data_IF_560078379786
#
_entry.id   IF_560078379786
#
_cell.length_a   1.000
_cell.length_b   1.000
_cell.length_c   1.000
_cell.angle_alpha   90.00
_cell.angle_beta   90.00
_cell.angle_gamma   90.00
#
_symmetry.space_group_name_H-M   'P 1'
#
loop_
_entity.id
_entity.type
_entity.pdbx_description
1 polymer ?
#
# COMPACT_ATOMS: atom_id res chain seq x y z
N UNK A 1 31.51 -51.62 -34.74
CA UNK A 1 31.64 -50.20 -35.09
C UNK A 1 29.89 -49.39 -35.26
N UNK A 2 29.22 -49.53 -33.48
CA UNK A 2 27.72 -49.93 -33.37
C UNK A 2 28.31 -49.55 -31.61
N UNK A 3 28.76 -48.41 -31.39
CA UNK A 3 28.50 -47.81 -30.29
C UNK A 3 29.28 -46.53 -29.54
N UNK A 4 28.90 -45.64 -30.36
CA UNK A 4 28.69 -43.97 -30.07
C UNK A 4 27.46 -43.35 -30.46
N UNK A 5 26.46 -43.71 -30.21
CA UNK A 5 25.46 -42.81 -30.52
C UNK A 5 24.30 -42.56 -29.58
N UNK A 6 24.95 -43.37 -28.32
CA UNK A 6 23.53 -43.15 -27.19
C UNK A 6 23.86 -42.50 -26.28
N UNK A 7 24.59 -41.56 -26.30
CA UNK A 7 24.55 -40.35 -25.14
C UNK A 7 24.93 -38.79 -25.70
N UNK A 8 23.49 -38.48 -26.00
CA UNK A 8 23.24 -37.05 -26.23
C UNK A 8 21.71 -36.98 -25.48
N UNK A 9 20.92 -37.61 -25.32
CA UNK A 9 19.52 -37.33 -24.96
C UNK A 9 19.23 -37.72 -23.58
N UNK A 10 20.18 -36.87 -22.15
CA UNK A 10 19.53 -36.71 -21.00
C UNK A 10 19.87 -35.51 -20.46
N UNK A 11 19.95 -34.28 -21.12
CA UNK A 11 20.27 -33.11 -20.95
C UNK A 11 19.27 -31.68 -20.85
N UNK A 12 17.98 -32.10 -21.16
CA UNK A 12 16.97 -31.13 -21.85
C UNK A 12 15.43 -31.64 -20.76
N UNK A 13 15.69 -31.48 -19.79
CA UNK A 13 14.15 -31.69 -19.17
C UNK A 13 14.13 -31.73 -17.32
N UNK A 14 15.28 -30.59 -16.90
CA UNK A 14 14.66 -30.24 -15.42
C UNK A 14 14.86 -28.68 -15.40
N UNK A 15 14.55 -27.90 -15.98
CA UNK A 15 13.93 -26.83 -15.90
C UNK A 15 12.81 -26.09 -16.29
N UNK A 16 11.88 -26.85 -15.91
CA UNK A 16 10.37 -26.00 -15.93
C UNK A 16 9.54 -26.94 -14.73
N UNK A 17 9.89 -26.84 -13.78
CA UNK A 17 8.73 -27.13 -12.46
C UNK A 17 9.98 -26.48 -11.28
N UNK A 18 9.86 -25.07 -11.00
CA UNK A 18 10.31 -24.44 -10.76
C UNK A 18 9.59 -23.23 -10.02
N UNK A 19 8.44 -23.08 -10.50
CA UNK A 19 7.65 -22.21 -9.24
C UNK A 19 7.19 -23.20 -8.18
N UNK A 20 7.93 -22.53 -6.99
CA UNK A 20 7.81 -22.83 -5.85
C UNK A 20 6.34 -22.35 -5.55
N UNK A 21 5.48 -23.24 -5.20
CA UNK A 21 4.27 -22.83 -4.19
C UNK A 21 5.19 -22.61 -2.97
N UNK A 22 5.36 -21.62 -2.94
CA UNK A 22 5.53 -20.90 -1.58
C UNK A 22 4.53 -21.72 -0.59
N UNK A 23 4.89 -22.26 0.03
CA UNK A 23 3.64 -22.93 1.02
C UNK A 23 3.44 -21.83 2.19
N UNK A 24 1.66 -21.32 1.93
CA UNK A 24 1.84 -20.18 3.08
C UNK A 24 1.52 -21.28 4.41
N UNK A 25 2.56 -21.48 5.14
CA UNK A 25 3.74 -21.61 6.56
C UNK A 25 2.77 -20.06 6.65
N UNK A 26 1.43 -20.60 7.57
CA UNK A 26 1.07 -19.06 8.60
C UNK A 26 2.31 -18.94 9.37
N UNK A 27 3.18 -17.97 9.23
CA UNK A 27 4.15 -17.19 9.92
C UNK A 27 3.89 -17.48 11.31
N UNK A 28 4.11 -18.41 12.13
CA UNK A 28 4.18 -18.83 13.44
C UNK A 28 4.31 -17.72 14.29
N UNK A 29 3.47 -17.47 15.56
CA UNK A 29 3.43 -16.71 16.61
C UNK A 29 4.29 -16.94 17.46
N UNK A 30 5.51 -15.68 17.50
CA UNK A 30 6.59 -15.96 18.61
C UNK A 30 6.40 -15.82 20.12
N UNK A 31 5.52 -17.12 21.16
CA UNK A 31 5.49 -17.33 22.09
C UNK A 31 6.08 -16.15 23.20
N UNK A 32 7.75 -16.54 23.11
CA UNK A 32 8.60 -15.58 24.05
C UNK A 32 8.33 -14.33 24.00
N UNK A 33 7.92 -13.54 22.88
CA UNK A 33 7.75 -12.27 22.67
C UNK A 33 6.00 -11.86 23.02
N UNK A 34 5.30 -12.21 22.40
CA UNK A 34 3.51 -12.06 22.49
C UNK A 34 2.86 -12.53 24.41
N UNK A 35 2.12 -11.38 24.23
CA UNK A 35 1.25 -11.14 25.53
C UNK A 35 -0.52 -11.76 24.43
N UNK A 36 -0.57 -13.11 24.20
CA UNK A 36 -1.76 -13.59 23.92
C UNK A 36 -2.94 -13.90 25.13
N UNK A 37 -4.13 -13.37 25.01
CA UNK A 37 -5.25 -13.59 25.63
C UNK A 37 -5.24 -13.53 27.17
N UNK A 38 -5.10 -11.89 27.24
CA UNK A 38 -5.07 -11.46 28.81
C UNK A 38 -6.01 -11.98 29.44
N UNK A 39 -7.24 -12.39 28.82
CA UNK A 39 -8.67 -11.82 29.35
C UNK A 39 -8.90 -13.48 30.27
N UNK A 40 -8.32 -14.43 30.38
CA UNK A 40 -7.99 -15.75 30.98
C UNK A 40 -6.75 -15.32 32.51
N UNK A 41 -5.83 -14.70 32.18
CA UNK A 41 -4.47 -14.75 32.71
C UNK A 41 -5.08 -13.97 34.35
N UNK A 42 -4.54 -14.82 35.49
CA UNK A 42 -4.52 -13.80 36.75
C UNK A 42 -3.45 -13.26 36.91
N UNK A 43 -2.23 -13.50 36.73
CA UNK A 43 -1.02 -12.97 36.37
C UNK A 43 -0.21 -13.11 35.65
N UNK A 44 0.42 -11.89 34.83
CA UNK A 44 1.08 -12.21 33.83
C UNK A 44 2.39 -12.82 33.34
N UNK A 45 2.92 -13.69 32.29
CA UNK A 45 3.69 -14.40 32.01
C UNK A 45 4.92 -14.02 32.51
N UNK A 46 6.03 -14.70 32.98
CA UNK A 46 6.98 -14.73 33.51
C UNK A 46 8.10 -14.15 32.39
N UNK A 47 7.61 -14.38 30.92
CA UNK A 47 8.33 -14.18 29.47
C UNK A 47 8.66 -12.27 29.79
N UNK A 48 7.22 -11.48 30.82
CA UNK A 48 7.14 -10.20 30.49
C UNK A 48 7.83 -10.07 31.86
N UNK A 49 7.88 -8.81 32.35
CA UNK A 49 8.47 -8.17 33.17
C UNK A 49 7.57 -6.52 33.54
N UNK A 50 6.79 -6.07 34.17
CA UNK A 50 6.20 -4.55 34.40
C UNK A 50 6.72 -3.91 35.38
N UNK A 51 7.32 -2.64 35.17
CA UNK A 51 7.73 -1.70 35.37
C UNK A 51 7.06 -0.21 35.73
N UNK A 52 7.10 0.66 36.76
CA UNK A 52 6.30 1.77 37.19
C UNK A 52 5.01 1.27 38.12
N UNK A 53 3.87 1.60 37.65
CA UNK A 53 2.51 1.30 38.51
C UNK A 53 1.67 0.91 37.03
N UNK A 54 2.38 0.05 36.48
CA UNK A 54 1.50 -1.14 35.48
C UNK A 54 1.01 -2.26 36.31
N UNK A 55 -0.27 -2.38 36.08
CA UNK A 55 -0.77 -3.64 36.86
C UNK A 55 -1.64 -4.13 35.60
N UNK A 56 -1.86 -5.29 35.95
CA UNK A 56 -2.72 -6.51 34.77
C UNK A 56 -4.03 -6.43 35.75
N UNK A 57 -5.04 -5.96 35.15
CA UNK A 57 -6.50 -5.84 35.37
C UNK A 57 -7.80 -6.50 34.29
N UNK A 58 -8.68 -7.27 35.03
CA UNK A 58 -9.92 -7.56 33.90
C UNK A 58 -9.44 -7.83 32.72
N UNK A 59 -8.02 -8.69 32.32
CA UNK A 59 -7.84 -9.18 31.03
C UNK A 59 -6.86 -8.05 30.08
N UNK A 60 -6.53 -7.14 30.64
CA UNK A 60 -5.67 -5.97 30.06
C UNK A 60 -4.19 -5.33 30.85
N UNK A 61 -3.47 -4.80 30.80
CA UNK A 61 -2.40 -4.52 31.45
C UNK A 61 -2.50 -2.72 31.15
N UNK A 62 -3.05 -2.27 32.26
CA UNK A 62 -3.10 -1.14 32.67
C UNK A 62 -1.61 -0.12 33.04
N UNK A 63 -1.30 0.43 32.13
CA UNK A 63 0.11 1.28 32.47
C UNK A 63 -0.01 2.53 33.23
N UNK A 64 -1.37 3.38 32.61
CA UNK A 64 -1.32 4.40 33.93
C UNK A 64 -2.53 3.96 34.15
N UNK A 65 -3.11 3.82 35.60
CA UNK A 65 -4.34 2.75 35.98
C UNK A 65 -5.08 4.12 37.14
N UNK A 66 -3.85 5.23 37.42
CA UNK A 66 -4.16 6.71 38.09
C UNK A 66 -3.71 8.00 37.28
N UNK A 67 -4.49 9.29 38.30
CA UNK A 67 -3.79 10.49 37.89
C UNK A 67 -2.08 10.53 38.30
N UNK A 68 -1.39 11.52 37.30
CA UNK A 68 0.30 10.83 37.24
C UNK A 68 0.85 9.53 37.52
N UNK A 69 0.38 8.89 36.95
CA UNK A 69 0.95 7.68 36.53
C UNK A 69 1.86 7.06 35.40
N UNK A 70 2.42 6.22 35.44
CA UNK A 70 3.26 5.97 34.66
C UNK A 70 3.70 4.13 34.73
N UNK A 71 3.85 3.87 33.37
CA UNK A 71 3.87 2.27 33.51
C UNK A 71 4.87 1.46 32.46
N UNK A 72 5.12 0.84 32.26
CA UNK A 72 5.96 -0.05 31.53
C UNK A 72 6.08 -1.60 31.66
N UNK A 73 5.88 -2.29 29.96
CA UNK A 73 5.60 -3.53 29.93
C UNK A 73 7.22 -4.05 29.08
N UNK A 74 7.63 -5.00 29.72
CA UNK A 74 8.94 -5.26 28.59
C UNK A 74 9.26 -6.82 28.59
N UNK A 75 9.32 -7.43 27.53
CA UNK A 75 10.07 -8.50 27.20
C UNK A 75 10.93 -9.10 28.15
N UNK A 76 11.25 -10.15 28.93
CA UNK A 76 12.33 -10.27 29.24
C UNK A 76 13.79 -10.83 28.36
N UNK A 77 13.32 -11.75 27.78
CA UNK A 77 14.41 -12.08 26.90
C UNK A 77 14.58 -10.92 25.53
N UNK A 78 15.55 -10.96 24.85
CA UNK A 78 16.03 -10.20 23.91
C UNK A 78 15.28 -10.70 22.81
N UNK A 79 15.47 -10.06 21.88
CA UNK A 79 14.75 -10.18 20.43
C UNK A 79 16.17 -10.81 19.54
N UNK A 80 16.16 -11.42 18.91
CA UNK A 80 17.25 -11.57 17.63
C UNK A 80 16.86 -11.37 16.78
N UNK A 81 17.06 -10.15 16.03
CA UNK A 81 16.79 -9.46 14.68
C UNK A 81 17.10 -10.40 13.59
N UNK A 82 16.24 -11.53 12.67
CA UNK A 82 16.42 -11.89 11.59
C UNK A 82 16.23 -11.15 10.71
N UNK A 83 16.00 -11.49 9.10
CA UNK A 83 15.27 -10.79 8.61
C UNK A 83 14.26 -10.08 8.25
N UNK A 84 13.16 -10.74 9.08
CA UNK A 84 11.94 -10.07 9.08
C UNK A 84 11.42 -10.47 10.52
N UNK A 85 10.25 -9.04 10.46
CA UNK A 85 9.86 -9.54 12.03
C UNK A 85 8.30 -8.61 11.54
N UNK A 86 7.49 -8.91 12.38
CA UNK A 86 6.14 -8.22 12.33
C UNK A 86 5.74 -8.42 13.91
N UNK A 87 5.75 -7.31 14.69
CA UNK A 87 4.90 -6.73 15.61
C UNK A 87 3.59 -6.06 16.03
N UNK A 88 2.53 -6.19 16.42
CA UNK A 88 1.27 -6.33 17.03
C UNK A 88 0.61 -5.72 18.59
N UNK A 89 0.60 -4.34 17.93
CA UNK A 89 0.05 -4.04 19.06
C UNK A 89 -1.30 -3.42 19.78
N UNK A 90 -2.02 -3.79 20.06
CA UNK A 90 -3.89 -3.65 20.37
C UNK A 90 -3.91 -3.12 21.85
N UNK A 91 -3.59 -1.62 21.69
CA UNK A 91 -4.40 -0.68 22.38
C UNK A 91 -5.26 0.57 22.85
N UNK A 92 -5.27 1.22 23.95
CA UNK A 92 -6.47 1.79 24.13
C UNK A 92 -6.01 2.94 24.72
N UNK A 93 -6.78 4.17 24.48
CA UNK A 93 -6.85 4.90 26.04
C UNK A 93 -8.13 5.66 26.02
N UNK A 94 -8.35 5.43 27.35
CA UNK A 94 -9.94 6.12 28.17
C UNK A 94 -9.82 6.68 29.49
N UNK A 95 -10.68 7.28 29.69
CA UNK A 95 -10.94 8.17 31.00
C UNK A 95 -10.35 9.51 30.49
N UNK A 96 -9.61 10.41 29.57
CA UNK A 96 -9.27 11.64 29.31
C UNK A 96 -9.61 11.64 27.74
N UNK A 97 -9.70 13.35 27.71
CA UNK A 97 -10.01 13.70 26.05
C UNK A 97 -9.63 14.93 25.76
N UNK A 98 -8.59 15.14 25.27
CA UNK A 98 -7.97 16.63 25.33
C UNK A 98 -6.03 16.67 25.23
N UNK A 99 -5.89 17.82 24.72
CA UNK A 99 -4.15 17.99 24.69
C UNK A 99 -3.81 17.47 26.47
N UNK A 100 -2.50 16.84 25.96
CA UNK A 100 -2.16 16.23 27.06
C UNK A 100 -0.40 16.23 27.06
N UNK A 101 0.80 15.89 28.14
CA UNK A 101 2.29 15.90 27.77
C UNK A 101 2.22 14.38 28.24
N UNK A 102 1.05 13.85 28.07
CA UNK A 102 1.26 12.37 28.22
C UNK A 102 1.16 11.57 26.74
N UNK A 103 1.45 10.17 26.97
CA UNK A 103 1.63 9.46 25.62
C UNK A 103 1.58 7.64 26.12
N UNK A 104 1.70 7.14 24.59
CA UNK A 104 1.99 5.77 24.89
C UNK A 104 3.52 5.46 23.95
N UNK A 105 4.72 4.93 24.27
CA UNK A 105 5.66 4.75 23.67
C UNK A 105 5.88 2.79 23.15
N UNK A 106 5.54 2.86 21.95
CA UNK A 106 5.92 1.30 21.71
C UNK A 106 7.56 1.34 21.34
N UNK A 107 8.57 0.39 21.45
CA UNK A 107 9.83 0.23 21.45
C UNK A 107 10.24 -0.88 21.11
N UNK A 108 10.94 -0.76 20.14
CA UNK A 108 12.24 -1.86 19.39
C UNK A 108 13.48 -1.25 19.59
N UNK A 109 14.63 -1.67 20.41
CA UNK A 109 15.67 -0.88 21.17
C UNK A 109 16.33 -1.89 21.17
N UNK A 110 17.57 -1.44 21.06
CA UNK A 110 19.21 -2.38 21.42
C UNK A 110 18.89 -2.70 23.30
N UNK A 111 19.26 -4.18 23.70
CA UNK A 111 19.06 -3.79 24.92
C UNK A 111 19.58 -3.03 26.11
N UNK A 112 20.83 -2.18 25.50
CA UNK A 112 21.57 -1.80 26.13
C UNK A 112 20.88 -0.40 26.47
N UNK A 113 21.08 0.80 27.74
CA UNK A 113 20.91 1.99 27.84
C UNK A 113 19.47 2.01 28.03
N UNK A 114 18.17 0.86 28.71
CA UNK A 114 16.90 0.72 28.43
C UNK A 114 16.63 1.11 29.78
N UNK A 115 17.72 1.31 31.06
CA UNK A 115 17.17 1.82 32.29
C UNK A 115 16.32 2.87 32.30
N UNK A 116 17.17 3.84 31.58
CA UNK A 116 16.24 5.27 31.84
C UNK A 116 14.70 5.33 31.40
N UNK A 117 14.20 6.48 32.14
CA UNK A 117 12.57 6.61 32.40
C UNK A 117 12.09 7.93 32.32
N UNK A 118 12.74 8.56 31.28
CA UNK A 118 12.88 10.31 31.52
C UNK A 118 11.85 10.50 30.24
N UNK A 119 11.33 9.69 29.33
CA UNK A 119 10.99 9.74 27.88
C UNK A 119 9.37 9.15 27.88
N UNK A 120 8.17 9.20 28.58
CA UNK A 120 7.19 8.56 28.21
C UNK A 120 7.41 7.09 29.35
N UNK A 121 8.14 7.40 30.24
CA UNK A 121 8.48 6.23 31.22
C UNK A 121 9.46 5.18 30.50
N UNK A 122 10.21 5.29 29.35
CA UNK A 122 11.16 4.97 28.63
C UNK A 122 12.19 5.58 28.42
N UNK A 123 13.27 5.31 27.55
CA UNK A 123 14.94 5.31 27.46
C UNK A 123 14.42 6.88 26.47
N UNK A 124 15.14 7.87 27.18
CA UNK A 124 15.35 9.55 26.24
C UNK A 124 16.70 9.16 25.28
N UNK A 125 17.66 8.34 25.64
CA UNK A 125 18.38 7.86 24.49
C UNK A 125 18.61 6.47 24.54
N UNK A 126 18.51 6.13 23.07
CA UNK A 126 17.83 4.84 22.65
C UNK A 126 18.62 4.68 21.50
N UNK A 127 19.14 3.51 21.17
CA UNK A 127 19.25 2.87 19.61
C UNK A 127 18.05 2.08 18.94
N UNK A 128 17.70 2.28 18.02
CA UNK A 128 16.50 1.49 17.42
C UNK A 128 15.40 2.65 17.30
N UNK A 129 14.19 2.00 17.37
CA UNK A 129 12.60 2.44 17.10
C UNK A 129 12.16 3.02 17.86
N UNK A 130 11.11 3.81 18.22
CA UNK A 130 10.10 4.45 18.88
C UNK A 130 9.02 4.32 17.99
N UNK A 131 7.86 4.14 18.71
CA UNK A 131 6.58 4.37 17.98
C UNK A 131 5.79 5.28 19.16
N UNK A 132 5.60 6.63 18.79
CA UNK A 132 5.07 7.52 19.66
C UNK A 132 3.81 7.58 19.05
N UNK A 133 2.52 7.28 20.08
CA UNK A 133 0.87 8.07 20.69
C UNK A 133 0.99 8.72 21.55
N UNK A 134 0.72 10.10 20.86
CA UNK A 134 0.41 11.04 22.13
C UNK A 134 -0.80 12.24 21.10
N UNK A 135 -0.50 13.54 21.91
CA UNK A 135 -1.05 14.65 21.02
C UNK A 135 -1.04 15.92 21.41
N UNK A 136 0.63 16.01 22.24
CA UNK A 136 1.30 17.04 22.64
C UNK A 136 1.90 18.18 21.54
N UNK A 137 2.13 17.76 20.59
CA UNK A 137 3.12 17.99 18.93
C UNK A 137 1.99 18.86 18.41
N UNK A 138 2.20 19.41 17.69
CA UNK A 138 1.43 20.12 16.46
C UNK A 138 0.66 20.26 15.50
N UNK A 139 0.91 18.83 15.54
CA UNK A 139 -0.73 18.05 14.70
C UNK A 139 -1.44 17.68 15.36
N UNK A 140 -1.71 17.50 16.75
CA UNK A 140 -2.47 17.26 17.86
C UNK A 140 -2.48 15.68 17.70
N UNK A 141 -3.46 15.00 17.95
CA UNK A 141 -3.66 13.86 17.94
C UNK A 141 -2.91 12.71 16.86
N UNK A 142 -1.59 11.65 17.31
CA UNK A 142 -1.03 11.25 16.17
C UNK A 142 -0.04 10.10 16.42
N UNK A 143 0.23 9.40 15.63
CA UNK A 143 1.05 8.58 15.21
C UNK A 143 2.46 8.71 14.73
N UNK A 144 3.71 8.71 15.50
CA UNK A 144 4.77 8.91 14.94
C UNK A 144 5.83 8.15 15.70
N UNK A 145 6.91 7.99 14.56
CA UNK A 145 7.69 7.25 14.15
C UNK A 145 9.22 7.42 14.61
N UNK A 146 10.22 7.35 15.47
CA UNK A 146 11.32 8.46 15.71
C UNK A 146 12.46 7.06 15.71
N UNK A 147 13.72 7.48 15.17
CA UNK A 147 15.06 6.51 15.01
C UNK A 147 15.97 6.79 15.78
N UNK A 148 16.92 6.39 16.08
CA UNK A 148 17.87 7.06 17.06
C UNK A 148 19.64 6.00 17.17
N UNK A 149 20.65 6.70 17.22
CA UNK A 149 21.76 5.66 16.99
C UNK A 149 22.34 5.71 18.46
N UNK A 150 21.54 6.43 19.84
CA UNK A 150 22.03 6.39 21.43
C UNK A 150 22.40 7.90 21.12
N UNK A 151 22.95 9.32 19.87
CA UNK A 151 24.08 9.61 19.98
C UNK A 151 23.09 11.11 20.68
N UNK A 152 22.10 11.22 20.69
CA UNK A 152 21.28 12.11 20.88
C UNK A 152 20.26 11.96 22.20
N UNK A 153 20.05 12.64 22.86
CA UNK A 153 18.89 13.05 23.93
C UNK A 153 17.23 13.59 23.40
N UNK A 154 16.30 12.89 23.45
CA UNK A 154 15.23 13.18 23.65
C UNK A 154 14.56 13.27 24.69
N UNK A 155 13.56 14.23 24.47
CA UNK A 155 12.62 15.22 25.47
C UNK A 155 11.14 15.25 25.32
N UNK A 156 10.33 15.35 25.57
CA UNK A 156 8.85 15.70 25.09
C UNK A 156 8.78 16.52 24.60
N UNK A 157 9.81 17.45 24.06
CA UNK A 157 9.45 18.96 23.29
C UNK A 157 10.41 18.33 21.66
N UNK A 158 11.86 17.73 22.38
CA UNK A 158 12.20 17.85 20.87
C UNK A 158 12.34 16.85 20.22
N UNK A 159 11.65 15.55 20.61
CA UNK A 159 10.97 14.54 19.77
C UNK A 159 10.09 14.75 18.51
N UNK A 160 9.99 16.26 18.54
CA UNK A 160 8.64 16.17 17.34
C UNK A 160 9.53 16.49 15.90
N UNK A 161 10.55 17.44 16.16
CA UNK A 161 11.44 17.76 15.48
C UNK A 161 11.85 16.36 14.16
N UNK A 162 12.52 15.27 14.90
CA UNK A 162 12.85 14.18 14.77
C UNK A 162 11.72 12.88 14.36
N UNK A 163 11.34 13.46 14.05
CA UNK A 163 10.17 11.91 13.29
C UNK A 163 10.26 12.29 12.01
N UNK A 164 10.45 10.58 12.05
CA UNK A 164 10.72 10.45 10.24
C UNK A 164 9.61 9.54 9.28
N UNK A 165 8.20 9.86 10.17
CA UNK A 165 7.07 8.94 9.82
C UNK A 165 6.31 9.20 10.70
N UNK A 166 5.27 9.85 10.07
CA UNK A 166 3.94 9.52 11.10
C UNK A 166 2.80 9.89 10.57
N UNK A 167 1.50 9.50 10.92
CA UNK A 167 0.04 9.42 10.53
C UNK A 167 -0.69 10.13 11.88
N UNK A 168 -2.00 11.48 10.86
CA UNK A 168 -3.08 11.56 12.64
C UNK A 168 -3.99 9.96 12.83
N UNK A 169 -3.84 10.12 13.85
CA UNK A 169 -4.67 9.17 14.96
C UNK A 169 -5.43 9.38 16.06
N UNK A 170 -6.73 9.64 15.93
CA UNK A 170 -7.82 9.78 16.88
C UNK A 170 -7.54 8.66 17.89
N UNK A 171 -6.88 8.38 18.97
CA UNK A 171 -7.14 7.43 19.92
C UNK A 171 -8.14 7.54 21.14
N UNK A 172 -8.03 8.72 21.94
CA UNK A 172 -8.29 9.28 23.49
C UNK A 172 -9.58 8.87 23.67
N UNK A 173 -10.34 8.56 24.46
CA UNK A 173 -11.30 7.82 25.28
C UNK A 173 -12.38 7.01 23.86
N UNK A 174 -12.08 6.34 23.50
CA UNK A 174 -12.03 5.14 22.62
C UNK A 174 -12.52 3.81 23.75
N UNK A 175 -13.31 3.06 24.10
CA UNK A 175 -13.56 1.64 24.39
C UNK A 175 -13.15 0.99 23.26
N UNK A 176 -12.70 1.29 22.10
CA UNK A 176 -12.20 0.36 21.10
C UNK A 176 -11.26 0.93 20.97
N UNK A 177 -10.37 -0.37 21.22
CA UNK A 177 -9.24 -0.28 20.91
C UNK A 177 -8.87 -0.78 19.05
N UNK A 178 -7.38 -0.43 19.32
CA UNK A 178 -6.78 -0.03 17.97
C UNK A 178 -5.86 -0.86 18.08
N UNK A 179 -5.87 -1.60 16.64
CA UNK A 179 -4.28 -2.34 16.42
C UNK A 179 -3.31 -1.56 15.61
N UNK A 180 -2.04 -1.81 16.23
CA UNK A 180 -1.06 -1.07 15.75
C UNK A 180 0.12 -1.79 15.37
N UNK A 181 -0.14 -2.21 13.89
CA UNK A 181 1.25 -2.96 13.09
C UNK A 181 2.29 -2.52 13.00
N UNK A 182 3.62 -2.89 13.19
CA UNK A 182 4.98 -2.70 12.98
C UNK A 182 5.11 -3.78 12.07
N UNK A 183 5.71 -3.64 10.77
CA UNK A 183 6.26 -4.80 9.99
C UNK A 183 7.94 -4.24 9.63
N UNK A 184 8.78 -5.04 9.33
CA UNK A 184 10.11 -4.85 9.16
C UNK A 184 10.86 -5.85 8.16
N UNK A 185 11.49 -5.60 7.14
CA UNK A 185 12.30 -6.54 6.21
C UNK A 185 13.47 -6.29 5.75
N UNK A 186 14.80 -6.66 6.17
CA UNK A 186 15.74 -6.17 5.22
C UNK A 186 16.50 -7.16 4.25
N UNK A 187 15.51 -7.81 3.60
CA UNK A 187 15.93 -8.68 2.96
C UNK A 187 16.31 -7.80 1.41
N UNK A 188 15.55 -8.50 -0.15
CA UNK A 188 15.74 -8.02 -1.30
C UNK A 188 15.14 -6.70 -1.18
N UNK A 189 13.93 -6.91 -0.24
CA UNK A 189 12.85 -5.91 -0.51
C UNK A 189 12.70 -5.33 0.86
N UNK A 190 13.71 -4.11 1.26
CA UNK A 190 13.67 -3.41 2.71
C UNK A 190 12.74 -2.28 2.57
N UNK A 191 11.93 -2.77 4.12
CA UNK A 191 10.39 -2.12 4.47
C UNK A 191 10.37 -2.04 5.81
N UNK A 192 9.96 -0.67 6.12
CA UNK A 192 9.13 -0.81 7.29
C UNK A 192 8.26 -0.01 7.30
N UNK A 193 7.00 -0.85 7.54
CA UNK A 193 5.77 -0.19 7.35
C UNK A 193 5.09 -0.47 8.50
N UNK A 194 4.06 0.99 8.59
CA UNK A 194 3.25 1.24 10.25
C UNK A 194 1.91 0.97 9.40
N UNK A 195 0.85 0.22 10.34
CA UNK A 195 -0.17 0.38 10.15
C UNK A 195 -1.32 0.19 11.00
N UNK A 196 -2.57 1.13 11.41
CA UNK A 196 -3.24 1.08 12.34
C UNK A 196 -5.03 0.79 11.56
N UNK A 197 -5.25 -0.23 12.22
CA UNK A 197 -6.33 -1.02 11.93
C UNK A 197 -6.43 -1.67 10.24
N UNK A 198 -5.71 -2.33 10.21
CA UNK A 198 -5.23 -2.37 8.79
C UNK A 198 -5.05 -1.36 7.71
N UNK A 199 -4.88 -0.13 7.80
CA UNK A 199 -4.54 0.99 7.15
C UNK A 199 -2.87 1.76 7.22
N UNK A 200 -2.48 1.92 6.27
CA UNK A 200 -1.09 2.44 6.26
C UNK A 200 -0.80 3.66 7.11
N UNK A 201 -0.37 3.80 8.30
CA UNK A 201 0.28 5.03 8.63
C UNK A 201 1.50 5.61 7.58
N UNK A 202 2.42 5.02 7.39
CA UNK A 202 3.28 5.06 7.07
C UNK A 202 4.26 3.88 6.42
N UNK A 203 5.12 4.11 5.42
CA UNK A 203 5.95 3.22 4.93
C UNK A 203 7.42 3.73 4.72
N UNK A 204 8.42 3.07 4.48
CA UNK A 204 9.62 3.59 4.55
C UNK A 204 10.84 2.60 4.09
N UNK A 205 11.48 2.94 2.83
CA UNK A 205 12.75 1.48 2.77
C UNK A 205 14.26 2.38 3.16
N UNK A 206 14.44 3.47 3.89
CA UNK A 206 15.53 4.10 4.39
C UNK A 206 15.64 3.53 5.51
N UNK A 207 15.18 2.90 6.87
CA UNK A 207 15.29 2.64 7.93
C UNK A 207 16.24 1.42 8.01
N UNK A 208 17.07 0.87 8.49
CA UNK A 208 18.39 -0.27 8.48
C UNK A 208 18.08 -0.68 9.62
N UNK A 209 18.07 -1.77 10.70
CA UNK A 209 18.37 -2.15 11.69
C UNK A 209 19.29 -2.87 11.88
N UNK A 210 20.69 -2.58 12.33
CA UNK A 210 21.60 -3.58 12.43
C UNK A 210 21.27 -4.95 12.97
N UNK A 211 21.50 -6.39 12.82
CA UNK A 211 21.45 -7.65 13.18
C UNK A 211 21.87 -7.78 14.75
N UNK A 212 21.34 -7.14 15.64
CA UNK A 212 21.57 -7.92 17.39
C UNK A 212 20.51 -7.71 18.20
N UNK A 213 20.59 -7.90 19.02
CA UNK A 213 19.53 -7.90 20.24
C UNK A 213 18.80 -7.13 20.51
N UNK A 214 17.86 -6.75 20.46
CA UNK A 214 16.65 -6.17 20.71
C UNK A 214 15.61 -6.06 21.60
N UNK A 215 15.43 -5.29 22.66
CA UNK A 215 14.26 -5.50 23.65
C UNK A 215 13.03 -4.71 23.16
N UNK A 216 12.11 -5.44 23.22
CA UNK A 216 10.49 -4.92 23.08
C UNK A 216 9.72 -5.14 23.61
N UNK A 217 9.08 -3.78 23.94
CA UNK A 217 8.24 -2.94 25.06
C UNK A 217 7.58 -1.97 24.83
N UNK A 218 6.37 -1.83 25.70
CA UNK A 218 5.49 -0.71 26.15
C UNK A 218 5.31 0.26 27.09
N UNK A 219 5.78 1.35 26.89
CA UNK A 219 5.82 2.66 28.07
C UNK A 219 4.86 3.45 27.98
N UNK A 220 4.18 4.20 29.13
CA UNK A 220 3.18 5.18 28.91
C UNK A 220 3.48 5.80 30.44
N UNK A 221 3.09 7.63 29.95
CA UNK A 221 3.52 8.64 31.19
C UNK A 221 1.96 9.06 30.54
N UNK A 222 1.25 9.34 31.80
CA UNK A 222 -0.37 10.15 31.64
C UNK A 222 0.01 11.33 31.88
N UNK A 223 1.18 11.88 32.48
CA UNK A 223 1.36 13.26 33.37
C UNK A 223 0.06 13.86 34.23
N UNK A 224 -0.22 14.95 34.89
CA UNK A 224 -1.40 15.49 35.62
C UNK A 224 -2.86 14.87 35.37
N UNK A 225 -2.99 14.24 34.10
CA UNK A 225 -4.50 13.97 33.81
C UNK A 225 -4.65 12.24 34.13
N UNK A 226 -6.29 12.04 34.28
CA UNK A 226 -6.54 10.41 34.34
C UNK A 226 -6.61 9.74 32.84
N UNK A 227 -5.87 9.76 32.50
CA UNK A 227 -5.77 8.63 30.69
C UNK A 227 -5.47 7.69 31.51
N UNK A 228 -5.87 6.64 31.07
CA UNK A 228 -5.80 5.26 31.02
C UNK A 228 -5.29 4.45 29.57
N UNK A 229 -3.99 4.45 29.73
CA UNK A 229 -3.56 3.37 28.30
C UNK A 229 -3.47 2.06 28.95
N UNK A 230 -3.76 1.80 27.80
CA UNK A 230 -4.02 -0.45 28.02
C UNK A 230 -3.62 -0.82 27.01
N UNK A 231 -3.12 -2.08 27.03
CA UNK A 231 -2.70 -3.04 26.41
C UNK A 231 -3.45 -4.20 26.68
N UNK A 232 -3.73 -4.78 25.41
CA UNK A 232 -4.51 -5.69 25.55
C UNK A 232 -4.45 -6.98 25.02
N UNK A 233 -3.39 -6.96 23.79
CA UNK A 233 -3.00 -7.73 23.41
C UNK A 233 -1.61 -7.53 22.74
N UNK A 234 -0.20 -8.04 22.83
CA UNK A 234 0.74 -8.09 21.97
C UNK A 234 1.43 -9.50 21.05
N UNK A 235 1.89 -9.46 19.71
CA UNK A 235 1.66 -10.74 18.74
C UNK A 235 2.73 -9.83 18.21
N UNK A 236 4.31 -11.20 18.08
CA UNK A 236 5.05 -11.16 17.31
C UNK A 236 5.49 -12.22 16.44
N UNK A 237 6.15 -12.18 15.36
CA UNK A 237 5.98 -12.85 14.58
C UNK A 237 7.73 -12.63 13.82
N UNK A 238 8.22 -13.84 13.38
CA UNK A 238 9.40 -14.00 12.88
C UNK A 238 9.53 -13.78 11.65
N UNK A 239 8.40 -13.17 10.85
CA UNK A 239 8.36 -12.89 9.41
C UNK A 239 6.86 -11.75 9.04
N UNK A 240 6.88 -11.51 8.10
CA UNK A 240 5.66 -10.99 7.74
C UNK A 240 4.33 -11.36 7.24
N UNK A 241 3.42 -10.94 7.86
CA UNK A 241 2.19 -11.60 8.33
C UNK A 241 1.62 -11.38 6.92
N UNK A 242 0.52 -12.17 6.22
CA UNK A 242 -0.23 -11.84 5.11
C UNK A 242 -0.86 -10.54 5.38
N UNK A 243 -1.69 -10.36 6.36
CA UNK A 243 -2.12 -8.89 6.64
C UNK A 243 -1.34 -7.50 6.54
N UNK A 244 0.37 -7.97 6.56
CA UNK A 244 1.03 -6.94 6.75
C UNK A 244 1.65 -6.94 5.17
N UNK A 245 0.96 -7.73 4.13
CA UNK A 245 0.90 -7.64 2.89
C UNK A 245 -0.40 -6.77 1.84
N UNK A 246 -1.07 -6.42 2.70
CA UNK A 246 -2.17 -5.64 2.55
C UNK A 246 -2.00 -4.49 1.94
N UNK A 247 -2.02 -4.04 0.65
CA UNK A 247 -1.83 -2.99 -0.61
C UNK A 247 -2.59 -1.62 -0.08
N UNK A 248 -1.87 -0.69 -0.19
CA UNK A 248 -2.70 0.71 0.12
C UNK A 248 -4.18 1.05 -0.39
N UNK A 249 -5.19 0.66 0.08
CA UNK A 249 -6.26 0.48 -0.32
C UNK A 249 -6.95 2.09 0.28
N UNK A 250 -6.65 1.79 1.44
CA UNK A 250 -7.21 3.47 2.11
C UNK A 250 -6.03 3.66 2.94
N UNK A 251 -4.91 4.68 1.96
CA UNK A 251 -4.05 5.14 3.14
C UNK A 251 -4.82 6.20 4.40
N UNK A 252 -4.35 6.21 5.61
CA UNK A 252 -4.38 7.27 6.90
C UNK A 252 -4.57 8.72 6.36
N UNK A 253 -5.17 9.85 6.84
CA UNK A 253 -5.14 10.88 6.75
C UNK A 253 -3.40 11.52 7.51
N UNK A 254 -2.88 12.18 5.81
CA UNK A 254 -2.02 12.86 6.61
C UNK A 254 -1.65 14.15 6.75
N UNK A 255 -0.73 14.73 7.85
CA UNK A 255 -0.87 15.85 8.19
C UNK A 255 -0.98 17.28 6.66
N UNK A 256 -1.69 17.83 6.90
CA UNK A 256 -1.53 19.05 5.17
C UNK A 256 -0.85 20.09 6.18
N UNK A 257 0.13 20.74 5.53
CA UNK A 257 0.56 22.03 6.51
C UNK A 257 -0.07 22.97 5.22
N UNK A 258 -0.63 23.88 6.17
CA UNK A 258 -1.76 25.47 5.54
C UNK A 258 -0.65 26.41 5.63
N UNK A 259 -0.06 27.31 4.75
CA UNK A 259 0.56 28.44 4.65
C UNK A 259 -0.83 29.56 4.59
N UNK A 260 -1.09 30.24 5.62
CA UNK A 260 -1.69 31.73 5.93
C UNK A 260 -0.98 32.57 5.12
N UNK A 261 -1.56 32.51 3.88
CA UNK A 261 -0.63 33.70 3.03
C UNK A 261 -1.92 35.11 3.01
N UNK A 262 -0.94 35.93 3.76
CA UNK A 262 -1.97 37.64 4.04
C UNK A 262 -1.79 38.72 2.59
N UNK A 263 -2.22 38.96 2.12
CA UNK A 263 -2.49 40.05 1.32
C UNK A 263 -2.08 41.46 1.69
N UNK A 264 -0.91 41.53 1.84
CA UNK A 264 -0.58 42.64 1.95
C UNK A 264 -1.37 44.56 1.84
N UNK A 265 -1.94 44.38 1.22
CA UNK A 265 -2.97 45.68 0.64
C UNK A 265 -4.51 45.10 0.42
N UNK A 266 -4.89 44.59 0.95
CA UNK A 266 -6.35 44.09 1.07
C UNK A 266 -6.50 43.75 2.44
N UNK A 267 -5.86 42.68 3.28
CA UNK A 267 -5.65 42.26 4.74
C UNK A 267 -6.41 40.92 4.49
N UNK A 268 -7.34 40.31 3.21
CA UNK A 268 -7.37 39.19 3.18
C UNK A 268 -7.03 37.82 3.11
N UNK A 269 -6.70 36.94 4.54
CA UNK A 269 -6.27 35.88 4.63
C UNK A 269 -6.70 34.53 3.80
N UNK A 270 -5.84 33.89 3.27
CA UNK A 270 -5.75 32.78 2.23
C UNK A 270 -5.35 31.56 2.80
N UNK A 271 -6.06 30.57 3.04
CA UNK A 271 -5.16 29.40 3.75
C UNK A 271 -4.89 28.63 2.96
N UNK A 272 -3.26 28.46 2.06
CA UNK A 272 -3.24 27.79 0.98
C UNK A 272 -1.98 26.12 1.55
N UNK A 273 -2.56 25.19 0.84
CA UNK A 273 -2.00 23.91 1.62
C UNK A 273 -0.46 24.02 0.31
N UNK A 274 0.65 24.22 1.68
CA UNK A 274 1.34 24.04 0.93
C UNK A 274 2.56 23.10 1.18
N UNK A 275 2.95 21.81 0.60
CA UNK A 275 4.50 20.80 0.81
C UNK A 275 5.64 21.53 1.09
N UNK A 276 6.33 20.80 1.97
CA UNK A 276 7.65 21.15 2.06
C UNK A 276 8.45 21.22 1.31
N UNK A 277 8.18 20.72 -0.11
CA UNK A 277 9.12 21.23 -1.30
C UNK A 277 8.97 22.18 -1.96
N UNK A 278 7.36 22.85 -1.86
CA UNK A 278 7.20 24.02 -2.28
C UNK A 278 7.67 25.49 -0.93
N UNK A 279 8.08 25.15 -0.27
CA UNK A 279 8.63 25.80 0.46
C UNK A 279 9.72 26.82 0.23
N UNK A 280 10.81 25.88 -0.14
CA UNK A 280 12.03 25.56 -0.83
C UNK A 280 12.20 26.13 -2.47
N UNK A 281 11.23 26.51 -3.00
CA UNK A 281 11.31 26.97 -4.54
C UNK A 281 10.55 27.90 -4.86
N UNK A 282 11.55 28.87 -6.01
CA UNK A 282 10.91 29.84 -6.10
C UNK A 282 9.30 29.76 -7.04
N UNK A 283 8.29 30.88 -6.78
CA UNK A 283 6.93 30.47 -7.15
C UNK A 283 6.64 30.37 -8.61
N UNK A 284 7.62 30.89 -9.21
CA UNK A 284 7.61 30.79 -11.03
C UNK A 284 7.85 30.02 -11.71
N UNK A 285 8.74 28.63 -10.96
CA UNK A 285 8.77 27.36 -11.60
C UNK A 285 8.48 26.75 -11.58
N UNK A 286 7.56 25.45 -12.82
CA UNK A 286 7.28 24.35 -12.58
C UNK A 286 8.07 23.30 -12.65
N UNK A 287 8.47 22.96 -11.34
CA UNK A 287 9.59 22.05 -10.87
C UNK A 287 8.98 20.42 -10.97
N UNK A 288 9.46 20.11 -11.67
CA UNK A 288 9.88 18.47 -11.96
C UNK A 288 8.73 17.71 -11.25
N UNK A 289 8.32 18.27 -9.75
CA UNK A 289 7.63 17.50 -8.74
C UNK A 289 6.41 17.90 -8.81
N UNK A 290 5.75 19.09 -9.50
CA UNK A 290 4.80 19.43 -9.81
C UNK A 290 3.82 18.12 -10.86
N UNK A 291 5.08 17.92 -12.05
CA UNK A 291 4.97 17.25 -13.17
C UNK A 291 4.81 15.67 -12.78
N UNK A 292 5.73 14.95 -11.52
CA UNK A 292 5.31 14.05 -11.16
C UNK A 292 4.13 13.67 -10.18
N UNK A 293 3.58 14.74 -9.70
CA UNK A 293 1.86 14.70 -9.05
C UNK A 293 1.01 14.70 -10.19
N UNK A 294 1.10 15.37 -10.79
CA UNK A 294 0.50 15.42 -11.87
C UNK A 294 0.29 13.97 -12.91
N UNK A 295 1.31 13.61 -12.84
CA UNK A 295 1.92 11.99 -13.46
C UNK A 295 1.37 11.12 -12.65
N UNK A 296 1.43 11.14 -10.85
CA UNK A 296 0.99 10.05 -10.28
C UNK A 296 -0.52 10.34 -10.20
N UNK A 297 -1.44 11.45 -10.31
CA UNK A 297 -3.10 11.77 -10.44
C UNK A 297 -3.43 11.27 -11.35
N UNK A 298 -2.55 11.74 -12.91
CA UNK A 298 -2.76 10.77 -14.07
C UNK A 298 -2.90 9.70 -14.07
N UNK A 299 -1.87 8.64 -13.33
CA UNK A 299 -1.81 7.36 -13.53
C UNK A 299 -2.85 6.51 -12.48
N UNK A 300 -3.19 7.10 -11.45
CA UNK A 300 -4.42 7.26 -10.59
C UNK A 300 -5.35 6.63 -11.36
N UNK A 301 -5.90 7.96 -12.02
CA UNK A 301 -7.15 7.93 -12.94
C UNK A 301 -7.05 6.78 -14.31
N UNK A 302 -5.65 6.83 -14.45
CA UNK A 302 -5.63 5.13 -15.58
C UNK A 302 -5.81 4.21 -15.12
N UNK A 303 -5.25 3.78 -13.89
CA UNK A 303 -5.39 2.34 -13.23
C UNK A 303 -6.76 2.29 -12.98
N UNK A 304 -7.64 3.78 -12.13
CA UNK A 304 -9.18 3.13 -12.12
C UNK A 304 -10.07 3.03 -13.25
N UNK A 305 -9.24 3.75 -14.08
CA UNK A 305 -10.40 3.47 -15.97
C UNK A 305 -9.84 2.37 -16.31
N UNK A 306 -8.33 1.78 -16.47
CA UNK A 306 -7.81 0.47 -16.75
C UNK A 306 -8.26 -0.71 -15.86
N UNK A 307 -8.62 -0.69 -14.39
CA UNK A 307 -9.03 -1.67 -13.48
C UNK A 307 -10.37 -1.92 -13.62
N UNK A 308 -11.24 -1.04 -13.90
CA UNK A 308 -12.71 -1.12 -14.74
C UNK A 308 -13.26 -2.24 -16.23
N UNK A 309 -11.65 -1.44 -16.87
CA UNK A 309 -11.99 -2.49 -17.81
C UNK A 309 -11.70 -4.10 -18.00
N UNK A 310 -10.51 -4.06 -17.17
CA UNK A 310 -10.00 -4.94 -16.90
C UNK A 310 -10.50 -6.64 -16.13
N UNK A 311 -11.46 -5.51 -14.90
CA UNK A 311 -12.64 -6.17 -14.45
C UNK A 311 -13.42 -6.54 -15.29
N UNK A 312 -13.58 -5.98 -16.41
CA UNK A 312 -15.11 -6.57 -16.98
C UNK A 312 -14.35 -7.46 -17.76
N UNK A 313 -13.88 -7.60 -18.46
CA UNK A 313 -13.07 -8.22 -19.42
C UNK A 313 -12.47 -10.09 -18.18
N UNK A 314 -12.48 -9.82 -17.28
CA UNK A 314 -12.52 -10.82 -16.26
C UNK A 314 -13.87 -11.44 -16.14
N UNK A 315 -14.92 -10.56 -15.85
CA UNK A 315 -16.27 -11.14 -15.46
C UNK A 315 -16.36 -12.20 -16.97
N UNK A 316 -16.33 -11.04 -18.02
CA UNK A 316 -16.81 -11.64 -19.59
C UNK A 316 -16.38 -13.16 -19.61
N UNK A 317 -14.76 -13.29 -19.38
CA UNK A 317 -13.65 -14.11 -19.20
C UNK A 317 -14.68 -15.76 -18.44
N UNK A 318 -15.27 -14.99 -17.19
CA UNK A 318 -15.89 -16.31 -16.35
C UNK A 318 -17.04 -16.23 -16.65
N UNK A 319 -17.90 -15.98 -17.36
CA UNK A 319 -18.80 -16.25 -18.37
C UNK A 319 -19.11 -16.96 -19.21
N UNK A 320 -17.93 -16.66 -20.39
CA UNK A 320 -17.51 -17.61 -21.22
C UNK A 320 -16.70 -18.93 -20.08
N UNK A 321 -16.45 -19.26 -19.76
CA UNK A 321 -16.25 -20.43 -18.62
C UNK A 321 -16.78 -21.29 -18.41
N UNK A 322 -17.75 -20.45 -17.72
CA UNK A 322 -19.23 -21.09 -17.28
C UNK A 322 -19.79 -21.61 -18.60
N UNK A 323 -20.12 -21.25 -19.44
CA UNK A 323 -20.65 -21.38 -20.45
C UNK A 323 -20.08 -22.97 -21.31
N UNK A 324 -18.81 -22.66 -21.21
CA UNK A 324 -18.03 -24.00 -21.53
C UNK A 324 -18.02 -25.18 -20.77
N UNK A 325 -17.98 -25.13 -19.06
CA UNK A 325 -18.50 -25.87 -18.80
C UNK A 325 -19.72 -26.59 -18.88
N UNK A 326 -20.73 -25.80 -18.65
CA UNK A 326 -22.15 -26.32 -18.93
C UNK A 326 -22.26 -27.23 -19.99
N UNK A 327 -21.45 -26.65 -21.48
CA UNK A 327 -21.44 -27.63 -22.59
C UNK A 327 -20.31 -28.96 -22.65
N UNK A 328 -19.65 -28.71 -21.69
CA UNK A 328 -18.60 -29.98 -21.47
C UNK A 328 -19.65 -31.05 -20.82
N UNK A 329 -20.50 -30.96 -19.73
CA UNK A 329 -21.60 -31.53 -18.88
C UNK A 329 -22.61 -32.11 -19.57
N UNK A 330 -23.03 -31.12 -20.92
CA UNK A 330 -24.00 -31.86 -21.62
C UNK A 330 -23.54 -32.60 -22.26
N UNK A 331 -21.72 -32.78 -23.00
CA UNK A 331 -21.20 -33.81 -23.75
C UNK A 331 -21.29 -35.01 -23.17
N UNK A 332 -20.63 -34.58 -21.57
CA UNK A 332 -20.50 -36.12 -20.50
C UNK A 332 -21.83 -36.54 -20.25
N UNK A 333 -22.82 -35.53 -19.97
CA UNK A 333 -24.63 -36.12 -20.55
C UNK A 333 -24.74 -37.32 -21.43
N UNK A 334 -24.38 -36.92 -22.83
CA UNK A 334 -24.92 -37.58 -23.80
C UNK A 334 -24.25 -38.95 -23.68
N UNK A 335 -22.32 -38.67 -23.65
CA UNK A 335 -21.68 -39.79 -23.56
C UNK A 335 -22.39 -40.85 -22.34
N UNK A 336 -22.32 -40.35 -20.88
CA UNK A 336 -23.29 -41.01 -20.02
C UNK A 336 -24.32 -41.82 -20.38
N UNK A 337 -25.12 -41.38 -21.21
CA UNK A 337 -26.64 -41.65 -22.12
C UNK A 337 -26.39 -42.79 -22.73
N UNK A 338 -24.63 -43.07 -23.77
CA UNK A 338 -24.86 -43.54 -24.47
C UNK A 338 -23.90 -44.88 -23.95
N UNK A 339 -23.18 -45.06 -22.64
CA UNK A 339 -22.77 -46.07 -21.87
C UNK A 339 -23.76 -46.71 -21.15
N UNK A 340 -24.82 -46.32 -20.73
CA UNK A 340 -26.13 -46.78 -19.93
C UNK A 340 -27.00 -47.91 -21.06
N UNK A 341 -27.00 -47.55 -22.40
CA UNK A 341 -27.82 -48.36 -23.50
C UNK A 341 -26.88 -49.27 -24.21
N UNK A 342 -25.20 -49.58 -24.13
CA UNK A 342 -24.62 -50.49 -24.60
C UNK A 342 -24.76 -51.56 -23.62
N UNK A 343 -25.21 -52.25 -22.90
CA UNK A 343 -25.72 -53.34 -22.10
C UNK A 343 -26.91 -54.13 -22.11
N UNK A 344 -27.44 -54.53 -23.52
CA UNK A 344 -28.36 -55.27 -23.75
C UNK A 344 -28.13 -55.61 -25.24
N UNK A 345 -27.50 -56.94 -26.12
CA UNK A 345 -27.58 -57.81 -26.83
C UNK A 345 -27.50 -57.21 -28.50
N UNK A 346 -26.68 -57.43 -28.96
CA UNK A 346 -27.18 -57.54 -30.50
C UNK A 346 -28.07 -57.48 -31.29
N UNK A 347 -28.37 -56.79 -32.45
CA UNK A 347 -28.68 -57.57 -34.19
C UNK A 347 -28.15 -56.23 -35.06
N UNK A 348 -26.89 -56.58 -35.55
CA UNK A 348 -26.53 -55.92 -36.89
C UNK A 348 -27.84 -55.36 -38.21
N UNK A 349 -28.34 -54.15 -38.07
CA UNK A 349 -29.24 -53.64 -39.15
C UNK A 349 -29.32 -52.55 -39.30
N UNK A 350 -28.76 -51.50 -40.13
CA UNK A 350 -29.12 -50.32 -40.92
C UNK A 350 -29.61 -49.42 -39.88
N UNK A 351 -28.74 -48.56 -38.85
CA UNK A 351 -28.97 -47.28 -38.24
C UNK A 351 -28.29 -46.39 -38.64
N UNK A 352 -27.15 -46.75 -39.30
CA UNK A 352 -25.59 -45.73 -39.16
C UNK A 352 -25.57 -44.74 -40.50
N UNK A 353 -26.44 -44.62 -41.01
CA UNK A 353 -26.35 -43.83 -42.38
C UNK A 353 -26.68 -42.03 -42.11
N UNK A 354 -27.50 -41.85 -40.72
CA UNK A 354 -27.91 -40.41 -40.49
C UNK A 354 -26.87 -40.22 -39.63
N UNK A 355 -26.55 -41.03 -38.33
CA UNK A 355 -25.51 -40.07 -37.67
C UNK A 355 -23.98 -40.11 -37.88
N UNK A 356 -23.79 -40.13 -39.11
CA UNK A 356 -22.63 -40.17 -39.62
C UNK A 356 -22.47 -38.62 -40.68
N UNK A 357 -24.17 -38.78 -41.05
CA UNK A 357 -23.98 -37.38 -41.57
C UNK A 357 -24.04 -36.22 -40.81
N UNK A 358 -24.26 -36.31 -39.95
CA UNK A 358 -24.05 -35.28 -38.51
C UNK A 358 -23.31 -34.93 -38.25
N UNK A 359 -22.12 -36.09 -37.95
CA UNK A 359 -20.56 -35.94 -37.89
C UNK A 359 -19.82 -35.42 -39.28
N UNK A 360 -19.93 -35.52 -40.39
CA UNK A 360 -19.50 -34.37 -40.89
C UNK A 360 -20.17 -32.94 -41.30
N UNK A 361 -20.73 -32.79 -40.49
CA UNK A 361 -21.41 -31.64 -40.75
C UNK A 361 -20.97 -31.00 -39.61
N UNK A 362 -20.76 -31.72 -38.70
CA UNK A 362 -19.67 -31.13 -37.84
C UNK A 362 -18.45 -30.88 -38.18
N UNK A 363 -18.16 -31.45 -38.87
CA UNK A 363 -16.62 -31.53 -39.70
C UNK A 363 -16.50 -30.20 -40.36
N UNK A 364 -17.60 -29.80 -41.22
CA UNK A 364 -17.62 -28.74 -41.96
C UNK A 364 -17.79 -27.70 -41.54
N UNK A 365 -18.96 -27.60 -39.45
CA UNK A 365 -19.28 -26.50 -39.16
C UNK A 365 -17.84 -25.93 -38.08
N UNK A 366 -17.11 -27.27 -38.05
CA UNK A 366 -15.89 -26.97 -37.40
C UNK A 366 -15.07 -25.90 -38.81
N UNK A 367 -14.35 -26.65 -39.83
CA UNK A 367 -14.02 -25.97 -40.74
C UNK A 367 -14.60 -24.87 -40.75
N UNK A 368 -16.08 -24.64 -40.83
CA UNK A 368 -16.49 -23.29 -41.08
C UNK A 368 -16.31 -21.84 -39.97
N UNK A 369 -16.37 -22.56 -38.34
CA UNK A 369 -16.15 -21.94 -37.42
C UNK A 369 -14.61 -21.61 -37.43
N UNK A 370 -13.47 -22.22 -37.66
CA UNK A 370 -12.03 -22.18 -37.98
C UNK A 370 -11.73 -21.08 -38.80
N UNK A 371 -12.61 -21.07 -40.19
CA UNK A 371 -12.42 -19.70 -41.20
C UNK A 371 -12.86 -18.84 -40.49
N UNK A 372 -13.98 -18.62 -39.96
CA UNK A 372 -14.53 -17.67 -39.57
C UNK A 372 -13.89 -16.68 -37.91
N UNK A 373 -13.04 -18.13 -37.47
CA UNK A 373 -12.16 -17.58 -36.73
C UNK A 373 -10.81 -16.96 -36.88
N UNK A 374 -10.39 -17.50 -37.94
CA UNK A 374 -9.46 -16.99 -38.68
C UNK A 374 -9.57 -15.76 -39.64
N UNK A 375 -10.81 -15.69 -40.27
CA UNK A 375 -11.21 -14.20 -41.13
C UNK A 375 -11.83 -13.16 -39.76
N UNK A 376 -12.02 -14.12 -38.43
CA UNK A 376 -12.62 -12.90 -37.42
C UNK A 376 -10.74 -12.52 -36.36
N UNK A 377 -9.39 -13.14 -36.76
CA UNK A 377 -7.82 -13.06 -36.52
C UNK A 377 -7.74 -12.07 -37.42
N UNK A 378 -7.44 -12.33 -38.60
CA UNK A 378 -7.30 -11.45 -40.07
C UNK A 378 -8.15 -10.29 -39.90
N UNK A 379 -9.55 -9.85 -39.37
CA UNK A 379 -10.38 -8.63 -39.52
C UNK A 379 -9.81 -8.14 -38.49
N UNK A 380 -9.30 -8.57 -37.36
CA UNK A 380 -9.20 -8.42 -35.90
C UNK A 380 -7.61 -7.76 -36.25
N UNK A 381 -6.65 -8.58 -36.95
CA UNK A 381 -5.31 -7.93 -37.15
C UNK A 381 -5.33 -6.70 -37.95
N UNK A 382 -6.57 -6.71 -38.99
CA UNK A 382 -6.78 -5.69 -39.88
C UNK A 382 -7.55 -4.23 -39.21
N UNK A 383 -8.28 -4.88 -37.92
CA UNK A 383 -8.42 -3.19 -36.97
C UNK A 383 -7.31 -3.50 -36.04
N UNK A 384 -6.41 -4.31 -35.91
CA UNK A 384 -5.29 -3.97 -34.78
C UNK A 384 -4.14 -2.99 -35.82
N UNK A 385 -4.18 -2.89 -36.97
CA UNK A 385 -2.82 -2.34 -38.22
C UNK A 385 -4.18 -1.22 -38.68
N UNK A 386 -5.45 -1.33 -38.43
CA UNK A 386 -6.62 -0.36 -38.91
C UNK A 386 -7.02 0.43 -38.35
N UNK A 387 -7.38 1.08 -36.61
CA UNK A 387 -8.26 1.48 -35.94
C UNK A 387 -7.36 1.51 -34.59
N UNK A 388 -6.49 1.44 -33.70
CA UNK A 388 -5.88 1.82 -32.50
C UNK A 388 -4.60 2.09 -33.10
N UNK A 389 -4.15 3.40 -33.79
CA UNK A 389 -2.79 3.85 -33.14
C UNK A 389 -2.58 5.07 -33.54
N UNK A 390 -2.24 5.79 -32.21
CA UNK A 390 -2.51 7.39 -31.73
C UNK A 390 -3.54 8.10 -31.80
N UNK A 391 -3.08 9.25 -30.68
CA UNK A 391 -4.77 10.35 -30.60
C UNK A 391 -4.32 11.56 -32.18
N UNK A 392 -5.76 11.50 -32.17
CA UNK A 392 -6.20 12.48 -33.56
C UNK A 392 -5.10 13.51 -33.66
N UNK A 393 -4.10 13.55 -34.08
CA UNK A 393 -3.28 14.33 -34.66
C UNK A 393 -3.79 15.63 -35.92
N UNK A 394 -4.61 15.16 -36.42
CA UNK A 394 -5.39 15.60 -37.39
C UNK A 394 -6.26 15.97 -36.78
N UNK A 395 -7.36 15.67 -36.05
CA UNK A 395 -8.03 16.88 -35.41
C UNK A 395 -8.02 17.62 -34.84
N UNK A 396 -6.68 17.43 -33.85
CA UNK A 396 -6.28 18.89 -32.58
C UNK A 396 -5.60 19.51 -33.88
N UNK A 397 -4.67 19.27 -34.28
CA UNK A 397 -4.52 20.28 -35.78
C UNK A 397 -5.40 21.04 -36.61
N UNK A 398 -6.05 20.63 -36.96
CA UNK A 398 -7.69 20.90 -37.57
C UNK A 398 -7.97 22.14 -36.67
N UNK A 399 -8.03 21.71 -35.16
CA UNK A 399 -8.93 22.92 -34.34
C UNK A 399 -8.05 23.98 -33.77
N UNK A 400 -6.65 23.44 -33.73
CA UNK A 400 -5.22 24.48 -33.40
C UNK A 400 -5.62 25.05 -34.73
N UNK A 401 -5.27 24.88 -35.89
CA UNK A 401 -5.29 25.70 -37.18
C UNK A 401 -6.56 26.99 -37.22
N UNK A 402 -7.57 26.44 -36.55
CA UNK A 402 -8.98 27.29 -36.73
C UNK A 402 -8.78 28.54 -35.57
N UNK A 403 -7.94 28.06 -34.53
CA UNK A 403 -7.80 29.48 -33.46
C UNK A 403 -6.17 30.26 -34.13
N UNK A 404 -5.73 29.68 -34.74
CA UNK A 404 -4.60 30.21 -34.50
C UNK A 404 -4.51 31.33 -35.95
N UNK A 405 -5.16 31.18 -37.36
CA UNK A 405 -5.99 32.20 -38.18
C UNK A 405 -6.34 33.75 -37.85
N UNK A 406 -6.77 33.81 -36.69
CA UNK A 406 -7.30 34.74 -36.25
C UNK A 406 -6.37 35.68 -35.43
N UNK A 407 -5.44 35.28 -34.44
CA UNK A 407 -4.09 35.52 -33.89
C UNK A 407 -3.46 36.24 -35.11
N UNK A 408 -3.47 35.46 -36.35
CA UNK A 408 -2.09 35.68 -37.34
C UNK A 408 -2.85 36.97 -37.85
N UNK A 409 -3.77 36.96 -37.98
CA UNK A 409 -4.21 38.25 -38.95
C UNK A 409 -4.25 39.39 -37.81
N UNK A 410 -4.43 39.34 -36.55
CA UNK A 410 -4.12 40.31 -35.79
C UNK A 410 -3.03 40.78 -35.90
N UNK A 411 -1.79 40.32 -35.69
CA UNK A 411 -0.48 40.15 -35.90
C UNK A 411 -0.09 40.71 -37.43
N UNK A 412 -0.68 40.40 -38.47
CA UNK A 412 -0.40 41.25 -39.50
C UNK A 412 -1.19 42.37 -39.84
N UNK A 413 -1.86 42.84 -38.83
CA UNK A 413 -2.36 44.72 -38.73
C UNK A 413 -1.98 45.19 -38.11
N UNK A 414 -1.41 44.34 -36.37
CA UNK A 414 -0.13 45.27 -35.80
C UNK A 414 1.16 45.55 -36.14
N UNK A 415 1.55 45.03 -37.64
CA UNK A 415 2.90 44.36 -38.30
C UNK A 415 2.57 45.66 -38.98
N UNK A 416 1.34 45.88 -40.20
CA UNK A 416 1.05 46.80 -40.92
C UNK A 416 1.39 48.47 -40.57
N UNK A 417 0.17 48.64 -38.75
CA UNK A 417 0.16 49.82 -38.58
C UNK A 417 1.53 49.91 -38.12
N UNK A 418 2.53 49.36 -37.19
CA UNK A 418 3.79 49.69 -36.77
C UNK A 418 4.69 50.34 -37.94
N UNK A 419 4.36 49.87 -39.25
CA UNK A 419 5.17 50.09 -40.59
C UNK A 419 4.62 51.30 -40.89
N UNK A 420 3.29 51.60 -41.23
CA UNK A 420 3.21 52.95 -41.72
C UNK A 420 3.25 54.10 -40.64
N UNK A 421 3.19 54.01 -39.28
CA UNK A 421 3.98 54.61 -37.89
C UNK A 421 5.37 54.77 -37.91
N UNK A 422 6.29 53.87 -38.40
CA UNK A 422 7.65 54.17 -39.10
C UNK A 422 7.73 54.91 -39.85
N UNK A 423 7.14 54.69 -41.59
CA UNK A 423 7.11 55.43 -42.80
C UNK A 423 6.12 57.38 -42.08
N UNK A 424 5.57 56.81 -41.02
CA UNK A 424 4.99 58.78 -41.07
C UNK A 424 6.09 59.06 -40.35
N UNK A 425 7.15 58.91 -39.52
CA UNK A 425 8.19 59.15 -38.56
C UNK A 425 9.06 59.65 -39.76
N UNK A 426 9.72 58.55 -40.52
CA UNK A 426 10.40 58.93 -41.53
C UNK A 426 10.17 60.19 -42.35
N UNK A 427 8.74 60.64 -43.29
CA UNK A 427 8.53 61.64 -43.49
C UNK A 427 8.10 62.82 -42.70
N UNK A 428 8.11 62.66 -41.34
CA UNK A 428 7.78 63.65 -40.79
C UNK A 428 10.11 64.48 -40.07
N UNK A 429 10.71 63.52 -40.49
CA UNK A 429 12.39 63.52 -40.56
C UNK A 429 12.69 64.57 -41.38
N UNK A 430 12.25 65.00 -42.58
CA UNK A 430 12.35 65.32 -43.85
C UNK A 430 11.80 66.62 -44.35
N UNK A 431 11.43 66.77 -43.54
CA UNK A 431 10.29 68.79 -43.36
C UNK A 431 11.12 69.83 -42.08
#
# INVERSE_FOLDING_TARGET
MIARSLISLGLFAHQVLGHGSASNEAVSVNKDFSLLDLVKLEKLPSTFITGGQAVLEEGRVVLTPKTGSKGSIWAQKEYHLGESFTAEWTVRSINHKGKSAGGLAMWFVNSKGTDDLKLYNGPSQFEGLQLLMDNNGELGSTLRAHLSDASKKFTGTNIYDETFGSCLLGYQDSTVPLTIRLTYSSGDFPLLKVQVDNRVCFQTKKVQLPAQNYKLGVTADNADNAESFELLQLEVYDGITEESMIPNANIMEQPRLLTKVINQKTGEEELVEKTALEMNGDADSVTNFVLLQKMNRLEGKILANDIATLSKAIDDLIEVQNIQSRRLERVITLLTSRKSTSGKDGEEGALVDESFKDFFKMDEKLEQLLLEQQRIRESSKQNVFGDNGGPHIDEIVRKLTIWLIPLVAVMMVMAYHTFRIRQEIVKTKLL
#
